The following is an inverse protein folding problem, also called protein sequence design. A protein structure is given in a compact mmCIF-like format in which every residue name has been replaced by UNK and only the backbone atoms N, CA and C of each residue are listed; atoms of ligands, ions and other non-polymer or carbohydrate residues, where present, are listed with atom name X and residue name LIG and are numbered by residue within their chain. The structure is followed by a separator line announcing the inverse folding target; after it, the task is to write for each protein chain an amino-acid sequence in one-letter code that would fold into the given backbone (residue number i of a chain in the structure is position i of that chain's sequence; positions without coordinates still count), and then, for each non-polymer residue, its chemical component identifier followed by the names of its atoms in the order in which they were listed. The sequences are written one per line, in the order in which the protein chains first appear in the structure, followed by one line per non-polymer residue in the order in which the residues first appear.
data_IF_811421359802
#
_entry.id   IF_811421359802
#
_cell.length_a   1.000
_cell.length_b   1.000
_cell.length_c   1.000
_cell.angle_alpha   90.00
_cell.angle_beta   90.00
_cell.angle_gamma   90.00
#
_symmetry.space_group_name_H-M   'P 1'
#
loop_
_entity.id
_entity.type
_entity.pdbx_description
1 polymer ?
#
# COMPACT_ATOMS: atom_id res chain seq x y z
N UNK A 1 -12.86 23.50 -67.50
CA UNK A 1 -14.34 24.19 -68.30
C UNK A 1 -15.06 22.85 -67.80
N UNK A 2 -16.16 23.83 -66.86
CA UNK A 2 -17.95 23.50 -67.17
C UNK A 2 -17.93 22.06 -66.59
N UNK A 3 -19.41 21.79 -65.85
CA UNK A 3 -19.96 22.91 -64.72
C UNK A 3 -21.02 21.79 -64.53
N UNK A 4 -21.78 22.23 -63.35
CA UNK A 4 -23.06 21.73 -62.82
C UNK A 4 -23.40 20.61 -62.12
N UNK A 5 -23.48 20.69 -60.72
CA UNK A 5 -24.55 20.86 -59.84
C UNK A 5 -26.54 20.53 -60.22
N UNK A 6 -26.92 19.87 -59.44
CA UNK A 6 -27.84 20.14 -58.93
C UNK A 6 -28.75 19.74 -57.78
N UNK A 7 -28.86 20.06 -56.84
CA UNK A 7 -29.73 19.62 -55.77
C UNK A 7 -31.13 19.46 -55.29
N UNK A 8 -31.55 19.26 -54.29
CA UNK A 8 -33.28 18.61 -54.07
C UNK A 8 -33.34 17.58 -53.20
N UNK A 9 -33.69 17.34 -52.22
CA UNK A 9 -34.99 18.03 -51.60
C UNK A 9 -35.07 18.10 -50.03
N UNK A 10 -35.88 19.25 -49.39
CA UNK A 10 -36.43 19.26 -48.19
C UNK A 10 -37.87 18.14 -47.98
N UNK A 11 -37.89 17.38 -46.71
CA UNK A 11 -39.00 17.14 -46.23
C UNK A 11 -39.16 16.96 -44.44
N UNK A 12 -39.30 17.65 -44.06
CA UNK A 12 -40.78 18.32 -43.02
C UNK A 12 -40.99 16.83 -41.67
N UNK A 13 -41.33 17.69 -40.46
CA UNK A 13 -41.62 16.79 -39.51
C UNK A 13 -40.67 16.27 -38.26
N UNK A 14 -40.61 16.65 -37.33
CA UNK A 14 -41.99 17.23 -36.25
C UNK A 14 -41.54 17.57 -35.10
N UNK A 15 -41.80 18.33 -34.73
CA UNK A 15 -42.09 18.87 -33.05
C UNK A 15 -42.67 18.34 -32.26
N UNK A 16 -42.61 18.18 -30.65
CA UNK A 16 -43.13 18.26 -29.17
C UNK A 16 -42.32 18.24 -28.43
N UNK A 17 -41.88 18.95 -27.88
CA UNK A 17 -42.78 19.85 -26.78
C UNK A 17 -43.55 19.01 -25.07
N UNK A 18 -43.33 18.82 -24.41
CA UNK A 18 -43.93 18.55 -23.03
C UNK A 18 -43.28 17.20 -22.36
N UNK A 19 -43.22 17.61 -21.47
CA UNK A 19 -43.43 18.12 -20.02
C UNK A 19 -42.33 18.32 -18.81
N UNK A 20 -42.69 19.53 -18.19
CA UNK A 20 -42.16 19.69 -16.73
C UNK A 20 -42.89 18.51 -15.48
N UNK A 21 -42.56 18.02 -14.72
CA UNK A 21 -43.22 17.83 -13.51
C UNK A 21 -42.48 17.68 -12.28
N UNK A 22 -42.16 19.02 -11.66
CA UNK A 22 -42.22 19.25 -10.31
C UNK A 22 -43.03 17.57 -9.65
N UNK A 23 -42.25 17.54 -8.70
CA UNK A 23 -43.18 17.20 -7.74
C UNK A 23 -42.55 16.72 -5.89
N UNK A 24 -42.61 17.16 -5.06
CA UNK A 24 -42.49 17.74 -3.77
C UNK A 24 -42.80 17.04 -2.93
N UNK A 25 -42.74 15.82 -2.10
CA UNK A 25 -43.00 15.18 -0.88
C UNK A 25 -41.83 14.15 -0.45
N UNK A 26 -41.80 14.34 0.64
CA UNK A 26 -42.69 14.56 2.40
C UNK A 26 -41.35 14.54 3.20
N UNK A 27 -41.02 15.38 4.00
CA UNK A 27 -40.57 14.97 5.51
C UNK A 27 -41.53 13.90 6.31
N UNK A 28 -40.58 13.03 6.76
CA UNK A 28 -41.15 12.52 8.05
C UNK A 28 -40.30 12.25 8.94
N UNK A 29 -39.92 12.33 10.11
CA UNK A 29 -39.46 12.89 11.55
C UNK A 29 -40.76 12.63 12.68
N UNK A 30 -40.94 11.64 13.35
CA UNK A 30 -40.67 11.71 14.52
C UNK A 30 -40.25 10.72 15.36
N UNK A 31 -39.61 10.50 16.37
CA UNK A 31 -40.12 10.73 17.95
C UNK A 31 -39.09 10.16 18.67
N UNK A 32 -38.37 10.55 19.49
CA UNK A 32 -37.92 10.36 20.70
C UNK A 32 -38.69 9.49 21.72
N UNK A 33 -38.37 8.87 22.63
CA UNK A 33 -38.62 8.00 23.84
C UNK A 33 -37.59 7.68 24.89
N UNK A 34 -37.55 8.88 25.64
CA UNK A 34 -36.88 8.43 26.81
C UNK A 34 -38.26 8.07 28.38
N UNK A 35 -37.93 8.02 29.33
CA UNK A 35 -38.15 6.89 29.93
C UNK A 35 -38.93 6.71 30.92
N UNK A 36 -39.41 5.38 31.37
CA UNK A 36 -40.92 5.31 32.41
C UNK A 36 -39.72 4.76 33.95
N UNK A 37 -39.93 5.27 34.79
CA UNK A 37 -39.58 4.87 35.79
C UNK A 37 -40.30 3.96 36.24
N UNK A 38 -40.33 2.74 37.48
CA UNK A 38 -41.16 2.33 38.18
C UNK A 38 -40.49 2.30 39.57
N UNK A 39 -40.80 3.22 40.81
CA UNK A 39 -40.59 3.46 41.91
C UNK A 39 -41.19 1.91 42.75
N UNK A 40 -41.09 1.81 44.13
CA UNK A 40 -41.45 1.02 45.17
C UNK A 40 -41.24 -0.42 45.32
N UNK A 41 -41.07 -0.91 46.44
CA UNK A 41 -41.12 -0.58 47.55
C UNK A 41 -39.61 -1.47 48.78
N UNK A 42 -38.91 -1.11 49.19
CA UNK A 42 -39.11 -0.50 51.08
C UNK A 42 -39.58 -1.87 51.71
N UNK A 43 -39.10 -2.02 52.62
CA UNK A 43 -39.24 -2.55 53.87
C UNK A 43 -39.76 -3.99 53.84
N UNK A 44 -38.77 -4.73 54.78
CA UNK A 44 -39.39 -5.63 56.27
C UNK A 44 -37.85 -5.69 56.98
N UNK A 45 -37.46 -4.66 57.98
CA UNK A 45 -36.55 -5.90 59.50
C UNK A 45 -38.09 -6.43 60.50
N UNK A 46 -37.82 -7.10 61.08
CA UNK A 46 -37.39 -6.96 62.34
C UNK A 46 -36.46 -8.50 62.50
N UNK A 47 -35.45 -8.46 63.65
CA UNK A 47 -35.67 -8.17 65.09
C UNK A 47 -34.40 -8.43 65.91
N UNK A 48 -33.92 -7.97 67.19
CA UNK A 48 -32.76 -8.39 67.64
C UNK A 48 -33.06 -9.37 69.01
N UNK A 49 -31.36 -9.81 69.30
CA UNK A 49 -31.38 -10.89 70.47
C UNK A 49 -30.18 -11.58 70.19
N UNK A 50 -29.04 -12.35 70.97
CA UNK A 50 -28.70 -11.66 72.17
C UNK A 50 -27.08 -11.76 71.86
N UNK A 51 -26.59 -10.84 73.34
CA UNK A 51 -25.08 -10.93 73.93
C UNK A 51 -24.48 -11.88 74.58
N UNK A 52 -23.62 -12.62 73.91
CA UNK A 52 -22.57 -13.22 75.26
C UNK A 52 -20.95 -12.55 74.94
N UNK A 53 -20.44 -12.55 75.86
CA UNK A 53 -19.87 -12.13 76.24
C UNK A 53 -18.20 -12.81 76.37
N UNK A 54 -17.14 -12.47 75.70
CA UNK A 54 -15.75 -13.00 76.16
C UNK A 54 -15.31 -14.08 75.38
N UNK A 55 -14.49 -13.45 74.60
CA UNK A 55 -12.97 -14.00 73.99
C UNK A 55 -11.95 -13.21 73.25
N UNK A 56 -11.40 -12.62 74.50
CA UNK A 56 -10.01 -11.82 74.17
C UNK A 56 -8.95 -12.95 72.87
N UNK A 57 -9.42 -12.20 72.06
CA UNK A 57 -8.23 -12.99 70.78
C UNK A 57 -7.24 -11.78 71.04
N UNK A 58 -6.25 -12.06 71.86
CA UNK A 58 -5.22 -11.75 71.53
C UNK A 58 -4.18 -11.61 70.23
N UNK A 59 -4.17 -10.59 69.51
CA UNK A 59 -3.77 -10.21 68.23
C UNK A 59 -2.26 -11.11 68.52
N UNK A 60 -1.83 -11.75 68.07
CA UNK A 60 -0.98 -12.41 68.28
C UNK A 60 0.48 -11.53 67.33
N UNK A 61 0.95 -11.12 68.55
CA UNK A 61 2.27 -10.61 68.72
C UNK A 61 3.10 -11.36 67.05
N UNK A 62 3.02 -10.18 66.30
CA UNK A 62 4.00 -10.22 64.87
C UNK A 62 5.64 -11.07 65.85
N UNK A 63 6.35 -12.20 65.45
CA UNK A 63 7.24 -12.90 65.53
C UNK A 63 8.28 -12.14 64.52
N UNK A 64 9.13 -11.52 64.85
CA UNK A 64 10.10 -10.32 64.83
C UNK A 64 11.34 -11.42 65.41
N UNK A 65 11.88 -11.95 64.15
CA UNK A 65 13.23 -13.25 64.56
C UNK A 65 13.70 -12.63 65.39
N UNK A 66 14.64 -13.12 66.44
CA UNK A 66 15.51 -12.30 67.84
C UNK A 66 16.26 -11.82 66.76
N UNK A 67 16.67 -10.81 67.03
CA UNK A 67 17.82 -9.47 66.45
C UNK A 67 18.68 -9.52 67.18
N UNK A 68 20.09 -10.60 66.89
CA UNK A 68 21.22 -10.96 67.90
C UNK A 68 21.93 -9.04 67.53
N UNK A 69 21.73 -8.67 69.06
CA UNK A 69 22.30 -7.69 69.60
C UNK A 69 23.35 -7.41 69.44
N UNK A 70 23.93 -6.81 68.22
CA UNK A 70 25.57 -6.27 68.06
C UNK A 70 26.26 -5.78 69.06
N UNK A 71 27.36 -6.93 69.82
CA UNK A 71 27.73 -6.09 71.15
C UNK A 71 28.83 -5.31 70.99
N UNK A 72 29.39 -5.15 69.91
CA UNK A 72 30.59 -3.71 69.56
C UNK A 72 30.25 -2.82 68.81
N UNK A 73 30.78 -2.17 68.14
CA UNK A 73 30.85 -0.88 67.42
C UNK A 73 31.51 -1.22 66.16
N UNK A 74 32.31 -2.48 65.87
CA UNK A 74 32.59 -2.55 64.41
C UNK A 74 31.44 -3.26 63.88
N UNK A 75 30.47 -4.23 64.61
CA UNK A 75 29.32 -4.76 64.10
C UNK A 75 28.10 -3.95 63.78
N UNK A 76 28.16 -2.97 64.74
CA UNK A 76 26.93 -1.95 63.62
C UNK A 76 27.15 -1.33 62.66
N UNK A 77 28.91 -0.79 62.14
CA UNK A 77 29.41 -0.20 61.16
C UNK A 77 29.56 -1.32 59.73
N UNK A 78 29.80 -2.71 60.25
CA UNK A 78 29.93 -4.01 59.17
C UNK A 78 27.85 -4.49 58.91
N UNK A 79 27.06 -4.24 59.45
CA UNK A 79 25.91 -4.20 59.07
C UNK A 79 25.73 -3.19 58.02
N UNK A 80 25.90 -1.86 58.60
CA UNK A 80 25.23 -0.58 57.58
C UNK A 80 26.50 0.07 56.45
N UNK A 81 27.35 -1.01 56.48
CA UNK A 81 28.60 -0.89 55.33
C UNK A 81 28.23 -1.19 54.12
N UNK A 82 27.17 -2.17 53.67
CA UNK A 82 26.49 -2.41 52.77
C UNK A 82 25.49 -0.77 52.06
N UNK A 83 26.08 0.19 51.83
CA UNK A 83 25.43 1.61 51.02
C UNK A 83 24.39 1.05 50.02
N UNK A 84 23.80 2.22 50.06
CA UNK A 84 22.30 2.30 49.69
C UNK A 84 22.07 1.49 47.67
N UNK A 85 23.57 1.25 47.68
CA UNK A 85 23.88 0.77 45.95
C UNK A 85 24.91 -0.72 46.35
N UNK A 86 23.89 -1.59 46.55
CA UNK A 86 25.35 -2.69 45.89
C UNK A 86 25.12 -2.64 44.58
N UNK A 87 26.32 -3.47 44.13
CA UNK A 87 27.08 -3.59 42.89
C UNK A 87 25.86 -4.99 42.35
N UNK A 88 25.44 -5.79 43.14
CA UNK A 88 24.62 -6.82 42.67
C UNK A 88 23.27 -5.91 42.43
N UNK A 89 22.65 -5.13 43.22
CA UNK A 89 21.54 -4.16 42.80
C UNK A 89 21.54 -3.25 41.50
N UNK A 90 22.84 -2.89 41.37
CA UNK A 90 22.95 -2.13 40.21
C UNK A 90 23.01 -3.07 39.22
N UNK A 91 23.76 -4.79 39.05
CA UNK A 91 22.99 -5.45 38.31
C UNK A 91 22.03 -5.78 37.93
N UNK A 92 21.17 -6.24 39.08
CA UNK A 92 19.75 -6.29 38.77
C UNK A 92 18.78 -4.82 38.12
N UNK A 93 19.55 -3.85 38.46
CA UNK A 93 18.65 -3.27 37.65
C UNK A 93 18.94 -2.61 35.97
N UNK A 94 19.81 -2.82 35.88
CA UNK A 94 20.82 -2.96 34.47
C UNK A 94 19.78 -3.94 33.34
N UNK A 95 19.61 -5.32 34.26
CA UNK A 95 19.25 -6.19 33.83
C UNK A 95 17.95 -6.36 33.36
N UNK A 96 17.25 -5.67 34.31
CA UNK A 96 15.64 -5.19 34.04
C UNK A 96 15.57 -3.97 33.39
N UNK A 97 16.30 -3.18 33.32
CA UNK A 97 16.33 -1.96 32.32
C UNK A 97 16.20 -2.20 30.87
N UNK A 98 17.45 -3.27 30.70
CA UNK A 98 17.74 -3.88 29.15
C UNK A 98 16.47 -4.77 28.94
N UNK A 99 15.65 -5.77 30.07
CA UNK A 99 14.46 -6.59 29.31
C UNK A 99 13.64 -5.81 29.18
N UNK A 100 13.31 -4.21 29.80
CA UNK A 100 12.18 -3.67 29.24
C UNK A 100 12.40 -3.21 28.55
N UNK A 101 13.68 -2.31 27.84
CA UNK A 101 13.54 -1.93 26.80
C UNK A 101 13.40 -2.90 25.25
N UNK A 102 14.15 -3.90 25.70
CA UNK A 102 14.01 -4.89 24.61
C UNK A 102 12.51 -5.50 24.52
N UNK A 103 11.26 -5.93 25.35
CA UNK A 103 10.17 -5.92 26.03
C UNK A 103 9.86 -5.16 24.73
N UNK A 104 10.28 -3.49 25.46
CA UNK A 104 8.92 -2.38 24.53
C UNK A 104 9.77 -2.05 22.55
N UNK A 105 10.77 -2.55 22.50
CA UNK A 105 11.18 -2.60 20.81
C UNK A 105 10.17 -3.52 20.65
N UNK A 106 10.32 -4.83 20.91
CA UNK A 106 9.80 -6.09 19.91
C UNK A 106 8.62 -5.96 20.57
N UNK A 107 7.27 -5.17 21.45
CA UNK A 107 6.33 -4.85 21.23
C UNK A 107 5.72 -3.95 20.36
N UNK A 108 6.16 -3.11 20.44
CA UNK A 108 6.36 -1.86 19.76
C UNK A 108 6.51 -2.32 18.08
N UNK A 109 7.58 -3.26 17.59
CA UNK A 109 7.77 -3.36 16.62
C UNK A 109 6.24 -4.41 15.77
N UNK A 110 5.87 -5.24 17.04
CA UNK A 110 5.06 -6.03 16.59
C UNK A 110 3.10 -5.39 16.30
N UNK A 111 3.39 -4.53 17.39
CA UNK A 111 2.09 -3.60 17.04
C UNK A 111 2.28 -2.70 15.53
N UNK A 112 3.41 -1.74 15.52
CA UNK A 112 3.65 -1.36 14.59
C UNK A 112 3.31 -2.56 13.09
N UNK A 113 3.61 -3.47 12.98
CA UNK A 113 3.07 -4.40 11.77
C UNK A 113 1.86 -4.78 12.28
N UNK A 114 0.93 -4.57 12.81
CA UNK A 114 -0.32 -4.73 13.15
C UNK A 114 -1.51 -3.69 12.74
N UNK A 115 -0.49 -2.16 12.99
CA UNK A 115 -1.14 -1.39 12.69
C UNK A 115 -1.21 -1.12 10.95
N UNK A 116 0.12 -2.04 10.22
CA UNK A 116 0.29 -1.73 8.60
C UNK A 116 -0.89 -2.06 8.62
N UNK A 117 -1.28 -3.63 9.07
CA UNK A 117 -2.02 -4.21 8.34
C UNK A 117 -3.26 -4.17 8.71
N UNK A 118 -4.01 -3.57 9.35
CA UNK A 118 -5.11 -3.23 9.83
C UNK A 118 -5.55 -2.11 8.85
N UNK A 119 -4.53 -1.23 8.88
CA UNK A 119 -4.75 -0.01 7.99
C UNK A 119 -4.84 -0.68 6.38
N UNK A 120 -3.87 -1.28 6.09
CA UNK A 120 -4.24 -1.99 4.78
C UNK A 120 -5.40 -2.59 4.73
N UNK A 121 -6.04 -3.20 5.41
CA UNK A 121 -7.32 -4.16 4.88
C UNK A 121 -8.47 -3.50 4.88
N UNK A 122 -8.86 -1.97 5.05
CA UNK A 122 -9.65 -1.54 4.80
C UNK A 122 -10.07 -0.40 3.59
N UNK A 123 -8.95 -0.41 2.84
CA UNK A 123 -9.19 0.35 1.50
C UNK A 123 -9.51 -1.08 0.29
N UNK A 124 -10.14 -1.17 -0.12
CA UNK A 124 -10.37 -2.07 -1.01
C UNK A 124 -9.68 -1.84 -2.36
N UNK A 125 -8.93 -2.83 -3.29
CA UNK A 125 -7.64 -3.05 -4.24
C UNK A 125 -8.24 -1.96 -4.97
N UNK A 126 -7.32 -0.61 -5.40
CA UNK A 126 -7.58 0.43 -6.85
C UNK A 126 -7.42 -0.88 -7.55
N UNK A 127 -8.77 -0.43 -8.46
CA UNK A 127 -8.73 -1.11 -9.75
C UNK A 127 -7.86 -0.23 -10.91
N UNK A 128 -6.67 -0.36 -10.79
CA UNK A 128 -5.20 -0.35 -11.80
C UNK A 128 -5.40 -1.65 -12.86
N UNK A 129 -5.72 -1.09 -14.36
CA UNK A 129 -5.25 -2.21 -15.13
C UNK A 129 -6.39 -2.34 -15.64
N UNK A 130 -6.79 -2.83 -16.90
CA UNK A 130 -7.59 -3.14 -17.57
C UNK A 130 -7.54 -3.71 -18.64
N UNK A 131 -8.51 -4.40 -19.48
CA UNK A 131 -8.15 -4.48 -20.73
C UNK A 131 -7.70 -3.67 -21.97
N UNK A 132 -6.69 -3.83 -22.92
CA UNK A 132 -5.98 -3.13 -23.33
C UNK A 132 -5.67 -4.19 -24.94
N UNK A 133 -5.18 -3.16 -26.00
CA UNK A 133 -4.53 -3.81 -27.10
C UNK A 133 -3.52 -2.83 -27.55
N UNK A 134 -2.01 -3.14 -27.47
CA UNK A 134 -1.23 -2.26 -28.10
C UNK A 134 -0.66 -3.12 -28.80
N UNK A 135 0.22 -2.66 -29.66
CA UNK A 135 1.40 -3.23 -30.41
C UNK A 135 2.90 -3.17 -29.78
N UNK A 136 3.61 -4.59 -30.44
CA UNK A 136 4.78 -4.80 -29.81
C UNK A 136 5.99 -4.05 -30.97
N UNK A 137 7.51 -4.26 -30.68
CA UNK A 137 7.99 -3.58 -31.30
C UNK A 137 8.63 -4.62 -32.56
N UNK A 138 7.85 -6.06 -32.81
CA UNK A 138 8.01 -6.73 -33.92
C UNK A 138 6.55 -6.22 -34.36
N UNK A 139 5.93 -6.06 -34.19
CA UNK A 139 4.47 -5.34 -35.18
C UNK A 139 3.19 -6.17 -34.89
N UNK A 140 3.47 -7.14 -33.74
CA UNK A 140 2.69 -8.30 -33.04
C UNK A 140 1.48 -7.47 -32.13
N UNK A 141 0.41 -8.04 -32.35
CA UNK A 141 -0.80 -7.64 -31.19
C UNK A 141 -0.04 -7.66 -29.95
N UNK A 142 -0.46 -7.09 -28.88
CA UNK A 142 -0.33 -7.83 -27.50
C UNK A 142 -1.11 -6.82 -26.36
N UNK A 143 -1.53 -7.60 -25.55
CA UNK A 143 -3.03 -7.46 -24.98
C UNK A 143 -2.60 -7.63 -23.46
N UNK A 144 -3.41 -7.22 -22.77
CA UNK A 144 -3.63 -7.36 -21.14
C UNK A 144 -3.87 -9.17 -20.67
N UNK A 145 -3.79 -10.14 -21.63
CA UNK A 145 -3.91 -11.27 -21.38
C UNK A 145 -1.82 -11.76 -21.44
N UNK A 146 -1.40 -10.83 -22.28
CA UNK A 146 -0.05 -11.92 -22.86
C UNK A 146 0.66 -11.54 -21.07
N UNK A 147 0.39 -10.30 -20.52
CA UNK A 147 0.84 -9.87 -19.38
C UNK A 147 0.72 -11.25 -18.09
N UNK A 148 -0.38 -11.92 -18.49
CA UNK A 148 -0.99 -13.02 -17.72
C UNK A 148 0.27 -13.79 -16.92
N UNK A 149 0.19 -14.91 -15.75
CA UNK A 149 1.28 -15.96 -15.83
C UNK A 149 2.27 -15.59 -15.40
N UNK A 150 2.92 -13.85 -15.06
CA UNK A 150 4.22 -13.79 -14.67
C UNK A 150 3.88 -12.21 -13.79
N UNK A 151 4.82 -11.80 -13.54
CA UNK A 151 4.49 -10.32 -12.83
C UNK A 151 4.98 -9.63 -13.36
N UNK A 152 4.03 -8.17 -14.02
CA UNK A 152 4.46 -7.24 -14.99
C UNK A 152 5.20 -6.25 -13.91
N UNK A 153 5.80 -5.62 -14.51
CA UNK A 153 5.98 -4.50 -13.83
C UNK A 153 6.52 -2.96 -14.89
N UNK A 154 5.06 -2.73 -15.30
CA UNK A 154 4.44 -1.40 -16.30
C UNK A 154 5.30 -0.31 -15.69
N UNK A 155 5.91 0.52 -16.84
CA UNK A 155 6.47 2.03 -17.00
C UNK A 155 5.74 2.57 -18.39
N UNK A 156 5.49 3.63 -17.83
CA UNK A 156 4.73 5.05 -18.94
C UNK A 156 5.84 5.97 -18.44
N UNK A 157 6.47 6.28 -20.35
CA UNK A 157 7.31 6.82 -20.70
C UNK A 157 7.20 7.14 -21.88
N UNK A 158 8.58 7.95 -22.77
CA UNK A 158 8.23 8.68 -23.94
C UNK A 158 10.08 9.21 -24.37
N UNK A 159 10.00 8.71 -25.26
CA UNK A 159 11.35 8.72 -25.69
C UNK A 159 12.41 9.97 -25.59
N UNK A 160 11.94 11.34 -26.06
CA UNK A 160 12.20 12.46 -26.04
C UNK A 160 12.09 13.26 -24.65
N UNK A 161 12.21 12.53 -23.73
CA UNK A 161 12.28 12.61 -22.09
C UNK A 161 13.39 13.33 -22.04
N UNK A 162 14.46 14.93 -21.27
CA UNK A 162 15.51 14.94 -21.23
C UNK A 162 15.62 14.57 -20.08
N UNK A 163 15.10 14.23 -19.33
CA UNK A 163 16.66 13.71 -17.68
C UNK A 163 15.04 12.42 -17.24
N UNK A 164 13.88 12.88 -16.61
CA UNK A 164 13.38 11.29 -16.11
C UNK A 164 13.37 10.29 -16.60
N UNK A 165 12.62 9.89 -17.61
CA UNK A 165 12.77 8.55 -18.70
C UNK A 165 14.06 7.81 -18.35
N UNK A 166 15.15 8.36 -18.85
CA UNK A 166 16.36 7.38 -18.82
C UNK A 166 16.90 7.20 -17.47
N UNK A 167 16.70 8.29 -16.37
CA UNK A 167 17.07 7.67 -14.81
C UNK A 167 15.75 6.73 -14.49
N UNK A 168 14.90 6.64 -14.89
CA UNK A 168 13.55 5.50 -13.98
C UNK A 168 14.03 4.31 -15.20
N UNK A 169 14.24 4.11 -16.45
CA UNK A 169 14.81 3.06 -17.22
C UNK A 169 15.96 2.46 -16.43
N UNK A 170 16.98 2.75 -16.44
CA UNK A 170 18.22 3.13 -15.92
C UNK A 170 17.79 2.26 -14.31
N UNK A 171 17.20 2.65 -13.44
CA UNK A 171 16.66 2.14 -11.88
C UNK A 171 15.99 0.80 -12.73
N UNK A 172 15.04 0.58 -13.67
CA UNK A 172 14.28 -0.43 -14.34
C UNK A 172 15.45 -1.43 -14.92
N UNK A 173 16.27 -1.33 -15.09
CA UNK A 173 17.63 -2.22 -15.86
C UNK A 173 17.87 -3.01 -14.42
N UNK A 174 18.55 -1.90 -13.52
CA UNK A 174 19.14 -2.65 -12.43
C UNK A 174 18.13 -3.32 -11.50
N UNK A 175 17.12 -3.52 -11.08
CA UNK A 175 16.05 -3.97 -10.52
C UNK A 175 15.62 -5.31 -11.67
N UNK A 176 15.49 -5.44 -12.83
CA UNK A 176 15.33 -6.28 -13.71
C UNK A 176 16.69 -7.36 -13.12
N UNK A 177 17.82 -7.22 -13.55
CA UNK A 177 19.05 -7.62 -13.08
C UNK A 177 19.35 -8.24 -11.48
N UNK A 178 18.55 -7.79 -10.55
CA UNK A 178 18.38 -7.93 -9.44
C UNK A 178 17.62 -8.90 -9.15
N UNK A 179 16.11 -8.86 -9.79
CA UNK A 179 15.26 -9.87 -9.66
C UNK A 179 15.49 -11.53 -9.96
N UNK A 180 16.06 -11.25 -11.43
CA UNK A 180 16.95 -12.18 -11.96
C UNK A 180 17.92 -13.02 -11.52
N UNK A 181 18.64 -12.49 -10.71
CA UNK A 181 19.61 -12.87 -10.04
C UNK A 181 18.95 -13.41 -8.74
N UNK A 182 18.42 -12.90 -8.12
CA UNK A 182 17.67 -13.44 -6.88
C UNK A 182 16.74 -14.73 -7.40
N UNK A 183 16.19 -15.13 -8.53
CA UNK A 183 15.24 -15.88 -9.52
C UNK A 183 16.08 -16.82 -9.99
N UNK A 184 17.23 -17.02 -9.73
CA UNK A 184 18.44 -17.43 -10.72
C UNK A 184 17.57 -17.64 -12.19
N UNK A 185 17.57 -16.62 -12.58
CA UNK A 185 17.30 -16.67 -14.16
C UNK A 185 15.76 -17.23 -14.75
N UNK A 186 15.04 -17.48 -13.47
CA UNK A 186 13.33 -17.40 -13.76
C UNK A 186 12.87 -16.79 -14.91
N UNK A 187 12.40 -17.04 -15.92
CA UNK A 187 11.37 -16.19 -16.76
C UNK A 187 10.01 -15.64 -16.01
N UNK A 188 9.82 -15.42 -14.94
CA UNK A 188 8.94 -14.68 -14.14
C UNK A 188 8.74 -13.43 -14.06
N UNK A 189 9.16 -12.80 -14.16
CA UNK A 189 8.83 -10.98 -14.56
C UNK A 189 9.24 -10.43 -15.78
N UNK A 190 8.63 -9.71 -16.04
CA UNK A 190 8.37 -8.62 -16.99
C UNK A 190 8.39 -7.42 -17.20
N UNK A 191 8.94 -7.25 -17.29
CA UNK A 191 9.67 -5.20 -17.36
C UNK A 191 8.87 -4.99 -18.57
N UNK A 192 7.78 -3.76 -18.80
CA UNK A 192 7.16 -3.68 -19.89
C UNK A 192 7.03 -1.73 -19.65
N UNK A 193 7.47 -1.48 -20.95
CA UNK A 193 7.79 -0.20 -21.12
C UNK A 193 6.32 0.52 -22.66
N UNK A 194 5.39 1.25 -22.13
CA UNK A 194 4.75 1.74 -22.60
C UNK A 194 4.75 2.96 -22.76
N UNK A 195 4.61 3.35 -24.21
CA UNK A 195 4.76 5.03 -25.00
C UNK A 195 3.59 5.87 -24.39
N UNK A 196 3.97 6.94 -24.07
CA UNK A 196 2.83 8.40 -24.00
C UNK A 196 2.53 8.96 -24.97
N UNK A 197 4.06 9.07 -26.41
CA UNK A 197 4.01 9.82 -26.94
C UNK A 197 3.84 8.59 -28.64
N UNK A 198 2.53 8.39 -29.06
CA UNK A 198 3.47 7.48 -30.04
C UNK A 198 3.19 7.99 -31.70
N UNK A 199 3.17 9.33 -31.38
CA UNK A 199 3.29 10.20 -32.46
C UNK A 199 4.85 10.43 -32.93
N UNK A 200 6.12 10.10 -32.34
CA UNK A 200 7.02 10.29 -32.30
C UNK A 200 7.95 9.07 -32.11
N UNK A 201 7.27 8.17 -30.99
CA UNK A 201 7.50 6.69 -30.50
C UNK A 201 7.04 5.59 -31.98
N UNK A 202 8.08 5.47 -33.18
CA UNK A 202 7.69 4.40 -33.80
C UNK A 202 8.60 3.12 -33.06
N UNK A 203 8.19 2.02 -33.53
CA UNK A 203 8.32 0.66 -32.85
C UNK A 203 9.95 0.77 -33.52
N UNK A 204 10.54 1.38 -34.68
CA UNK A 204 12.36 1.37 -34.96
C UNK A 204 12.77 2.10 -33.96
N UNK A 205 12.37 3.36 -33.17
CA UNK A 205 13.09 4.31 -32.36
C UNK A 205 12.86 3.88 -30.93
N UNK A 206 11.47 2.82 -30.21
CA UNK A 206 11.81 2.33 -29.27
C UNK A 206 12.43 1.49 -29.21
N UNK A 207 12.66 0.64 -30.21
CA UNK A 207 13.82 -0.73 -29.91
C UNK A 207 15.32 -0.09 -30.03
N UNK A 208 15.51 1.04 -30.55
CA UNK A 208 16.88 1.47 -30.32
C UNK A 208 17.15 2.29 -29.08
N UNK A 209 16.55 2.97 -28.46
CA UNK A 209 15.96 3.88 -27.00
C UNK A 209 16.38 2.65 -26.21
N UNK A 210 15.17 0.97 -25.94
CA UNK A 210 15.53 0.39 -25.16
C UNK A 210 16.28 -0.48 -25.34
N UNK A 211 17.45 -0.83 -26.36
CA UNK A 211 18.11 -1.57 -25.78
C UNK A 211 19.41 -0.92 -25.28
N UNK A 212 19.36 0.42 -25.47
CA UNK A 212 20.40 0.99 -24.38
C UNK A 212 20.56 0.77 -23.05
N UNK A 213 19.10 0.11 -22.59
CA UNK A 213 19.07 0.06 -21.11
C UNK A 213 19.07 -1.24 -20.59
N UNK A 214 17.93 -2.20 -21.47
CA UNK A 214 18.14 -3.55 -21.27
C UNK A 214 17.44 -4.09 -21.88
N UNK A 215 17.94 -5.70 -22.51
CA UNK A 215 16.94 -6.60 -23.49
C UNK A 215 16.29 -7.19 -23.32
N UNK A 216 15.97 -7.19 -22.02
CA UNK A 216 14.30 -7.86 -21.34
C UNK A 216 13.51 -6.61 -21.44
N UNK A 217 13.27 -5.92 -21.12
CA UNK A 217 12.26 -4.48 -21.83
C UNK A 217 11.25 -5.09 -22.67
N UNK A 218 10.25 -4.95 -22.40
CA UNK A 218 9.02 -4.95 -23.90
C UNK A 218 8.69 -3.91 -23.71
N UNK A 219 9.07 -3.21 -25.30
CA UNK A 219 7.70 -2.06 -25.58
C UNK A 219 7.25 -1.86 -26.10
N UNK A 220 5.88 -1.58 -26.08
CA UNK A 220 4.90 -1.46 -26.25
C UNK A 220 4.45 0.40 -27.02
N UNK A 221 3.53 0.27 -28.20
CA UNK A 221 3.43 1.23 -28.66
C UNK A 221 2.02 1.33 -29.25
N UNK A 222 1.35 1.98 -30.12
CA UNK A 222 0.27 1.87 -30.76
C UNK A 222 -0.68 2.77 -31.71
N UNK A 223 -1.81 3.11 -31.45
CA UNK A 223 -2.65 4.73 -32.17
C UNK A 223 -2.74 5.33 -30.21
N UNK A 224 -2.59 6.90 -30.94
CA UNK A 224 -3.17 7.69 -29.88
C UNK A 224 -4.34 7.02 -28.90
N UNK A 225 -5.07 6.86 -29.66
CA UNK A 225 -6.62 6.27 -28.78
C UNK A 225 -6.18 5.17 -28.03
N UNK A 226 -5.73 4.13 -28.47
CA UNK A 226 -5.02 3.02 -27.85
C UNK A 226 -4.02 3.45 -26.91
N UNK A 227 -3.40 4.19 -26.95
CA UNK A 227 -2.37 4.79 -25.63
C UNK A 227 -3.40 5.42 -24.84
N UNK A 228 -4.25 6.37 -25.18
CA UNK A 228 -5.04 7.27 -24.80
C UNK A 228 -5.60 6.42 -23.16
N UNK A 229 -6.08 5.22 -24.19
CA UNK A 229 -6.79 3.86 -23.40
C UNK A 229 -6.32 3.18 -22.16
N UNK A 230 -5.18 2.44 -22.59
CA UNK A 230 -4.30 2.14 -21.70
C UNK A 230 -3.94 3.31 -20.43
N UNK A 231 -3.73 4.30 -20.57
CA UNK A 231 -3.32 5.37 -19.74
C UNK A 231 -4.67 5.50 -18.78
N UNK A 232 -5.71 5.35 -19.21
CA UNK A 232 -7.05 5.78 -18.12
C UNK A 232 -7.41 4.07 -17.42
N UNK A 233 -7.19 2.95 -18.32
CA UNK A 233 -7.01 1.88 -17.32
C UNK A 233 -5.82 2.15 -16.26
N UNK A 234 -4.70 2.16 -16.58
CA UNK A 234 -3.81 2.46 -15.58
C UNK A 234 -3.67 3.83 -14.03
N UNK A 235 -4.41 4.62 -14.71
CA UNK A 235 -5.17 5.64 -14.18
C UNK A 235 -3.83 6.98 -13.99
N UNK A 236 -2.99 6.42 -15.28
CA UNK A 236 -2.40 7.16 -15.51
C UNK A 236 -2.45 9.03 -16.30
N UNK A 237 -1.85 9.90 -15.42
CA UNK A 237 -2.01 11.35 -16.45
C UNK A 237 -0.64 11.14 -17.29
N UNK A 238 -1.66 11.89 -18.34
CA UNK A 238 -0.98 12.34 -19.59
C UNK A 238 -1.19 13.63 -20.40
N UNK A 239 -0.67 14.79 -20.72
CA UNK A 239 -1.00 15.78 -21.64
C UNK A 239 0.07 16.34 -22.14
N UNK A 240 -0.33 16.03 -23.44
CA UNK A 240 0.02 16.86 -24.75
C UNK A 240 -0.20 18.21 -24.83
N UNK A 241 0.92 19.15 -24.82
CA UNK A 241 0.41 20.34 -25.57
C UNK A 241 -0.18 20.95 -26.59
N UNK A 242 -1.60 21.49 -26.76
CA UNK A 242 -2.46 21.67 -27.65
C UNK A 242 -2.15 22.15 -29.24
N UNK A 243 -0.85 23.51 -28.75
CA UNK A 243 -0.73 24.43 -29.67
C UNK A 243 1.07 24.28 -30.58
N UNK A 244 1.48 22.55 -30.43
CA UNK A 244 2.68 21.92 -31.14
C UNK A 244 2.75 22.35 -32.76
N UNK A 245 3.40 23.32 -33.43
CA UNK A 245 3.32 22.65 -34.90
C UNK A 245 4.04 21.55 -35.37
N UNK A 246 3.46 21.21 -36.45
CA UNK A 246 4.09 19.93 -36.74
C UNK A 246 5.68 20.34 -37.03
N UNK A 247 6.70 19.30 -36.30
CA UNK A 247 8.15 19.59 -36.68
C UNK A 247 8.59 20.59 -35.28
N UNK A 248 7.84 21.01 -34.25
CA UNK A 248 8.05 21.17 -32.82
C UNK A 248 8.39 20.42 -31.82
N UNK A 249 9.27 20.72 -31.56
CA UNK A 249 9.56 19.65 -29.96
C UNK A 249 9.01 19.84 -28.85
N UNK A 250 8.24 19.07 -28.12
CA UNK A 250 6.70 19.24 -27.10
C UNK A 250 7.60 18.14 -26.29
N UNK A 251 7.39 18.64 -24.72
CA UNK A 251 7.25 17.82 -23.64
C UNK A 251 5.82 16.72 -23.42
N UNK A 252 5.69 15.51 -22.90
CA UNK A 252 4.48 15.23 -22.81
C UNK A 252 4.51 15.02 -21.12
N UNK A 253 3.87 15.54 -20.34
CA UNK A 253 4.09 15.41 -19.19
C UNK A 253 2.94 14.20 -18.65
N UNK A 254 3.99 13.30 -17.75
CA UNK A 254 2.99 11.78 -17.94
C UNK A 254 3.74 11.64 -16.24
N UNK A 255 3.09 10.86 -15.58
CA UNK A 255 2.91 10.30 -14.51
C UNK A 255 4.51 9.08 -14.24
N UNK A 256 4.76 9.25 -13.15
CA UNK A 256 6.13 8.29 -13.23
C UNK A 256 6.52 7.31 -12.20
N UNK A 257 5.76 6.77 -12.07
CA UNK A 257 5.16 5.49 -11.76
C UNK A 257 5.43 4.57 -12.12
N UNK A 258 5.70 3.35 -11.68
CA UNK A 258 6.14 2.30 -11.90
C UNK A 258 4.98 1.19 -11.31
N UNK A 259 3.81 0.60 -12.30
CA UNK A 259 2.98 -0.27 -11.46
C UNK A 259 3.48 -1.49 -12.15
N UNK A 260 3.43 -2.61 -10.40
CA UNK A 260 3.71 -3.75 -10.37
C UNK A 260 2.18 -4.35 -10.31
N UNK A 261 2.22 -5.17 -11.22
CA UNK A 261 0.83 -6.40 -11.39
C UNK A 261 1.29 -7.83 -10.99
N UNK A 262 0.38 -8.53 -10.72
CA UNK A 262 0.64 -9.93 -9.97
C UNK A 262 0.67 -10.79 -11.66
N UNK A 263 0.62 -11.95 -11.47
CA UNK A 263 0.20 -12.97 -12.66
C UNK A 263 -1.22 -13.45 -12.72
N UNK A 264 -2.38 -12.48 -12.20
CA UNK A 264 -3.54 -12.65 -12.47
C UNK A 264 -3.93 -11.16 -13.12
N UNK A 265 -2.93 -10.45 -13.34
CA UNK A 265 -2.41 -8.96 -14.22
C UNK A 265 -3.70 -8.44 -13.46
N UNK A 266 -4.05 -8.65 -11.62
CA UNK A 266 -4.53 -7.34 -10.54
C UNK A 266 -3.39 -6.35 -10.32
N UNK A 267 -3.25 -5.38 -9.74
CA UNK A 267 -2.46 -4.25 -9.07
C UNK A 267 -1.81 -4.70 -8.10
N UNK A 268 -0.95 -4.53 -7.61
CA UNK A 268 -0.43 -5.26 -6.15
C UNK A 268 -0.21 -3.95 -5.77
N UNK A 269 0.83 -2.95 -6.38
CA UNK A 269 1.93 -2.10 -5.59
C UNK A 269 2.92 -1.08 -6.85
N UNK A 270 2.34 0.05 -5.96
CA UNK A 270 2.71 1.14 -7.03
C UNK A 270 4.85 1.00 -6.63
N UNK A 271 5.37 1.86 -7.20
CA UNK A 271 6.52 2.05 -7.13
C UNK A 271 7.32 3.28 -7.40
N UNK A 272 7.88 4.79 -6.62
CA UNK A 272 7.67 5.70 -7.22
C UNK A 272 9.21 5.90 -7.59
N UNK A 273 9.22 7.32 -7.75
CA UNK A 273 10.79 8.02 -7.64
C UNK A 273 11.77 7.78 -6.60
N UNK A 274 10.98 8.09 -5.19
CA UNK A 274 11.79 7.60 -4.18
C UNK A 274 12.31 6.64 -3.86
N UNK A 275 11.67 5.50 -4.35
CA UNK A 275 12.27 4.30 -4.45
C UNK A 275 13.53 3.86 -4.54
N UNK A 276 14.52 3.36 -4.22
CA UNK A 276 15.93 2.71 -4.44
C UNK A 276 15.64 1.55 -4.98
N UNK A 277 16.60 0.69 -6.73
CA UNK A 277 16.52 -0.02 -6.75
C UNK A 277 16.55 -1.37 -6.03
N UNK A 278 17.39 -0.67 -4.79
CA UNK A 278 16.92 -2.15 -3.73
C UNK A 278 15.68 -1.86 -2.73
N UNK A 279 15.37 -1.17 -3.13
CA UNK A 279 14.17 -1.28 -2.12
C UNK A 279 12.51 -1.77 -3.05
N UNK A 280 13.04 -1.21 -4.08
CA UNK A 280 12.23 -1.80 -5.13
C UNK A 280 12.06 -3.67 -5.61
N UNK A 281 13.46 -4.14 -6.00
CA UNK A 281 13.62 -5.52 -6.15
C UNK A 281 13.46 -5.96 -4.88
N UNK A 282 13.91 -5.79 -3.79
CA UNK A 282 13.40 -6.61 -2.59
C UNK A 282 11.83 -6.60 -2.37
N UNK A 283 10.89 -5.38 -2.52
CA UNK A 283 9.65 -5.48 -2.33
C UNK A 283 8.94 -6.24 -3.42
N UNK A 284 9.40 -6.25 -4.50
CA UNK A 284 9.15 -7.34 -5.82
C UNK A 284 9.28 -8.70 -5.61
N UNK A 285 10.82 -9.01 -5.07
CA UNK A 285 10.95 -10.53 -4.75
C UNK A 285 9.80 -11.19 -3.17
N UNK A 286 9.74 -10.35 -2.28
CA UNK A 286 8.60 -10.19 -1.29
C UNK A 286 7.40 -10.68 -2.01
N UNK A 287 6.96 -10.11 -3.06
CA UNK A 287 5.87 -10.67 -3.75
C UNK A 287 5.73 -11.81 -3.93
N UNK A 288 6.56 -11.97 -5.00
CA UNK A 288 6.94 -13.28 -5.91
C UNK A 288 7.19 -14.47 -4.44
N UNK A 289 7.80 -14.25 -3.36
CA UNK A 289 7.39 -15.27 -2.85
C UNK A 289 6.53 -15.65 -1.41
N UNK A 290 5.66 -14.45 -1.70
CA UNK A 290 5.01 -14.99 -1.44
C UNK A 290 3.12 -15.29 -1.74
N UNK A 291 3.51 -15.25 -3.44
CA UNK A 291 2.93 -16.08 -4.13
C UNK A 291 3.34 -17.31 -4.52
N UNK A 292 4.68 -17.32 -4.45
CA UNK A 292 5.02 -19.18 -4.27
C UNK A 292 4.90 -19.49 -3.12
N UNK A 293 4.48 -19.26 -1.60
CA UNK A 293 4.53 -19.68 -0.30
C UNK A 293 2.43 -20.13 -0.45
N UNK A 294 1.61 -19.19 -1.21
CA UNK A 294 0.25 -19.47 -1.80
C UNK A 294 0.19 -20.42 -2.30
N UNK A 295 1.43 -21.07 -3.27
CA UNK A 295 1.31 -22.77 -3.89
C UNK A 295 0.18 -22.18 -5.46
N UNK A 296 0.36 -20.95 -5.78
CA UNK A 296 -0.13 -20.81 -7.78
C UNK A 296 0.59 -20.64 -8.35
N UNK A 297 -0.04 -20.67 -10.00
CA UNK A 297 0.99 -21.05 -10.71
C UNK A 297 1.66 -19.49 -10.94
N UNK A 298 2.96 -20.31 -11.44
CA UNK A 298 3.84 -18.77 -12.37
C UNK A 298 4.45 -19.99 -13.88
N UNK A 299 4.14 -18.59 -14.83
CA UNK A 299 4.24 -19.53 -16.39
C UNK A 299 5.78 -18.89 -16.12
N UNK A 300 6.48 -19.93 -16.42
CA UNK A 300 8.20 -19.83 -17.00
C UNK A 300 8.67 -20.20 -18.75
N UNK A 301 7.41 -20.12 -19.44
CA UNK A 301 7.79 -20.15 -20.38
C UNK A 301 7.85 -18.74 -21.45
#
# INVERSE_FOLDING_TARGET
MASSVRPVSRIFGRLSRTGISTLESSARTPTQRTPALLSRSLLTTPKPSAIAPGASQQRGFSTSSPCLRAKTMGQLRARNTTGPFSWKAALLFVLTGAGMIVYFRVEKERLERKRIAEMSKGVGRPKVGGPFTLMNLDGKEFTAEDLKGKYSFVYFGFTHCPDICPDELDKMAEIIDRVKEATKGENIFLPVFITCDPARDTPQVLREYLKEFHPDIIGLTGTYEQVKHVCKQYRVYFSTPKDVNSGEDYLVDHSIYFYLMDPDNDFVECIGRQDTPESASKLILQHINDWKREGKPLKRD
#
